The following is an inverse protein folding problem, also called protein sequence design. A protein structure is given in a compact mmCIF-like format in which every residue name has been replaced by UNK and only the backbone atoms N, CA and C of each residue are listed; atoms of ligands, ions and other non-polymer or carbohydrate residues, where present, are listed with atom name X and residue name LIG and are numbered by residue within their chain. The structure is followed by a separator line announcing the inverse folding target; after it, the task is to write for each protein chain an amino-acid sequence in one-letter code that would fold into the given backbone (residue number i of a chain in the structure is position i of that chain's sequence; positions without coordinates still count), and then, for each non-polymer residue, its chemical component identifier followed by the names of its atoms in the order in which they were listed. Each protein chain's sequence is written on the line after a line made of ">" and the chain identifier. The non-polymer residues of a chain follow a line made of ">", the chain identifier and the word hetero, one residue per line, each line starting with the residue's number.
data_IF_803989385351
#
_entry.id   IF_803989385351
#
_cell.length_a   1.000
_cell.length_b   1.000
_cell.length_c   1.000
_cell.angle_alpha   90.00
_cell.angle_beta   90.00
_cell.angle_gamma   90.00
#
_symmetry.space_group_name_H-M   'P 1'
#
loop_
_entity.id
_entity.type
_entity.pdbx_description
1 polymer ?
#
# COMPACT_ATOMS: atom_id res chain seq x y z
N UNK A 1 15.17 3.94 -12.13
CA UNK A 1 14.73 4.31 -11.16
C UNK A 1 13.39 5.19 -11.35
N UNK A 2 12.68 5.39 -12.09
CA UNK A 2 11.85 6.24 -12.59
C UNK A 2 10.69 5.70 -13.32
N UNK A 3 11.43 4.31 -13.87
CA UNK A 3 10.14 3.68 -14.53
C UNK A 3 9.64 2.90 -13.89
N UNK A 4 9.86 2.27 -12.38
CA UNK A 4 9.21 1.47 -11.56
C UNK A 4 8.07 2.55 -11.18
N UNK A 5 8.13 3.85 -10.57
CA UNK A 5 7.71 4.44 -9.93
C UNK A 5 6.31 4.57 -10.94
N UNK A 6 6.41 4.93 -12.42
CA UNK A 6 5.39 5.06 -13.69
C UNK A 6 4.67 3.71 -13.80
N UNK A 7 5.13 2.36 -13.31
CA UNK A 7 4.57 1.05 -13.62
C UNK A 7 3.46 1.54 -12.33
N UNK A 8 3.80 1.70 -10.68
CA UNK A 8 3.34 1.28 -9.89
C UNK A 8 2.23 2.62 -10.18
N UNK A 9 1.84 4.12 -10.82
CA UNK A 9 1.60 4.89 -10.75
C UNK A 9 0.27 4.52 -11.59
N UNK A 10 0.41 4.22 -12.76
CA UNK A 10 0.00 3.33 -13.96
C UNK A 10 -1.45 2.14 -13.43
N UNK A 11 -0.30 1.09 -12.56
CA UNK A 11 -1.07 0.35 -12.09
C UNK A 11 -2.26 0.50 -11.44
N UNK A 12 -1.96 1.34 -9.98
CA UNK A 12 -2.68 1.36 -9.28
C UNK A 12 -3.66 2.60 -9.84
N UNK A 13 -3.78 3.41 -11.04
CA UNK A 13 -4.43 4.06 -11.36
C UNK A 13 -5.57 3.35 -12.43
N UNK A 14 -5.30 2.06 -12.69
CA UNK A 14 -6.60 1.40 -13.56
C UNK A 14 -6.90 0.21 -12.51
N UNK A 15 -6.21 0.05 -11.35
CA UNK A 15 -7.06 -0.80 -9.89
C UNK A 15 -7.87 -0.11 -9.77
N UNK A 16 -7.78 1.48 -9.48
CA UNK A 16 -8.41 2.31 -8.55
C UNK A 16 -9.84 2.92 -9.78
N UNK A 17 -9.66 2.99 -10.57
CA UNK A 17 -10.76 2.76 -11.81
C UNK A 17 -11.63 2.06 -11.99
N UNK A 18 -11.13 0.51 -11.87
CA UNK A 18 -11.97 -0.58 -12.22
C UNK A 18 -12.37 -0.98 -10.98
N UNK A 19 -11.73 -0.79 -9.77
CA UNK A 19 -12.48 -1.23 -8.32
C UNK A 19 -13.15 -0.41 -7.60
N UNK A 20 -12.86 0.77 -7.77
CA UNK A 20 -13.61 2.16 -6.66
C UNK A 20 -14.63 2.64 -7.24
N UNK A 21 -14.69 3.05 -8.67
CA UNK A 21 -15.72 3.30 -9.90
C UNK A 21 -17.29 2.42 -9.13
N UNK A 22 -17.02 1.39 -9.27
CA UNK A 22 -18.24 0.39 -8.99
C UNK A 22 -18.53 0.26 -7.79
N UNK A 23 -17.45 0.20 -6.66
CA UNK A 23 -18.08 0.40 -5.07
C UNK A 23 -18.66 1.46 -4.95
N UNK A 24 -17.97 2.64 -5.76
CA UNK A 24 -19.17 4.10 -5.57
C UNK A 24 -20.15 3.52 -5.75
N UNK A 25 -20.58 3.31 -7.11
CA UNK A 25 -22.08 3.14 -7.89
C UNK A 25 -22.87 2.32 -6.42
N UNK A 26 -22.59 1.08 -6.24
CA UNK A 26 -23.22 0.62 -5.25
C UNK A 26 -23.66 1.09 -3.63
N UNK A 27 -23.41 2.52 -3.69
CA UNK A 27 -23.48 2.59 -2.29
C UNK A 27 -22.77 2.31 -0.56
N UNK A 28 -22.20 1.49 -0.75
CA UNK A 28 -21.64 0.49 0.42
C UNK A 28 -20.45 1.56 0.92
N UNK A 29 -20.78 2.91 1.42
CA UNK A 29 -19.70 3.49 1.54
C UNK A 29 -18.81 3.20 3.12
N UNK A 30 -18.89 1.78 3.56
CA UNK A 30 -18.08 1.44 4.74
C UNK A 30 -17.35 0.64 3.80
N UNK A 31 -17.78 -0.47 2.81
CA UNK A 31 -16.71 -0.91 1.73
C UNK A 31 -15.75 -0.18 1.40
N UNK A 32 -16.45 0.91 0.64
CA UNK A 32 -15.73 2.07 -0.25
C UNK A 32 -14.60 2.52 0.93
N UNK A 33 -14.95 2.62 2.10
CA UNK A 33 -13.77 3.44 3.33
C UNK A 33 -12.96 2.44 3.61
N UNK A 34 -13.56 0.85 3.92
CA UNK A 34 -11.93 -0.16 3.82
C UNK A 34 -11.24 -0.10 2.61
N UNK A 35 -11.93 -0.33 1.27
CA UNK A 35 -11.13 -0.38 0.57
C UNK A 35 -10.22 0.96 -0.45
N UNK A 36 -10.73 1.56 0.55
CA UNK A 36 -9.56 3.15 -0.25
C UNK A 36 -8.50 3.38 0.76
N UNK A 37 -8.91 3.09 2.25
CA UNK A 37 -7.95 2.71 3.68
C UNK A 37 -6.82 1.94 2.93
N UNK A 38 -6.68 0.83 2.89
CA UNK A 38 -6.16 -0.58 2.00
C UNK A 38 -5.48 -0.26 0.58
N UNK A 39 -5.78 0.22 -0.25
CA UNK A 39 -5.30 0.99 -1.45
C UNK A 39 -4.29 1.96 -1.35
N UNK A 40 -5.21 2.64 -0.38
CA UNK A 40 -4.25 4.39 -0.41
C UNK A 40 -2.82 3.47 -0.08
N UNK A 41 -2.98 2.60 1.42
CA UNK A 41 -1.78 2.00 1.77
C UNK A 41 -0.53 1.72 1.30
N UNK A 42 -1.23 0.65 0.40
CA UNK A 42 -0.83 -0.29 -0.61
C UNK A 42 0.16 0.64 -1.69
N UNK A 43 -0.84 1.86 -1.86
CA UNK A 43 -0.13 2.49 -2.75
C UNK A 43 1.25 3.35 -2.26
N UNK A 44 1.19 4.02 -1.28
CA UNK A 44 2.03 4.74 -0.57
C UNK A 44 3.24 3.77 -0.13
N UNK A 45 2.77 2.36 0.42
CA UNK A 45 4.13 1.13 0.72
C UNK A 45 4.88 1.01 -0.69
N UNK A 46 4.12 0.50 -1.89
CA UNK A 46 4.57 0.32 -3.40
C UNK A 46 5.65 1.14 -3.88
N UNK A 47 5.41 2.99 -3.53
CA UNK A 47 5.83 4.72 -3.91
C UNK A 47 7.31 4.33 -3.20
N UNK A 48 7.05 4.04 -1.95
CA UNK A 48 8.26 4.24 -1.05
C UNK A 48 9.29 3.05 -1.51
N UNK A 49 8.74 1.84 -1.49
CA UNK A 49 9.48 0.73 -2.12
C UNK A 49 10.40 1.17 -3.09
N UNK A 50 9.62 1.69 -4.38
CA UNK A 50 10.23 1.87 -5.78
C UNK A 50 10.95 3.41 -5.76
N UNK A 51 11.08 4.25 -4.41
CA UNK A 51 11.97 5.24 -4.38
C UNK A 51 13.19 4.96 -3.77
N UNK A 52 12.95 3.42 -3.09
CA UNK A 52 14.78 2.92 -2.78
C UNK A 52 14.42 3.21 -0.83
N UNK A 53 13.34 3.40 -0.36
CA UNK A 53 13.59 3.71 0.77
C UNK A 53 13.18 2.41 1.72
N UNK A 54 14.62 1.82 2.66
CA UNK A 54 14.38 1.02 3.52
C UNK A 54 13.49 0.33 3.95
N UNK A 55 12.62 -0.55 3.40
CA UNK A 55 11.10 -0.84 4.51
C UNK A 55 11.86 -1.71 5.74
N UNK A 56 11.80 -1.64 6.51
CA UNK A 56 12.56 -2.31 7.65
C UNK A 56 11.66 -3.90 8.07
N UNK A 57 13.04 -4.48 7.88
CA UNK A 57 12.12 -6.36 8.33
C UNK A 57 11.43 -6.12 9.81
N UNK A 58 10.49 -6.91 9.37
CA UNK A 58 9.25 -7.10 10.73
C UNK A 58 10.38 -8.13 11.80
N UNK A 59 11.32 -9.01 10.86
CA UNK A 59 12.54 -9.90 11.85
C UNK A 59 13.26 -8.86 12.63
N UNK A 60 13.66 -8.07 12.02
CA UNK A 60 15.28 -6.99 12.52
C UNK A 60 13.88 -5.40 13.99
N UNK A 61 12.49 -5.98 13.59
CA UNK A 61 11.75 -5.70 14.56
C UNK A 61 11.84 -6.42 16.15
N UNK A 62 11.50 -7.72 15.47
CA UNK A 62 12.03 -8.71 16.89
C UNK A 62 12.68 -9.27 17.07
N UNK A 63 13.92 -8.88 16.67
CA UNK A 63 14.91 -9.39 17.12
C UNK A 63 15.32 -8.34 18.01
N UNK A 64 15.17 -6.73 17.88
CA UNK A 64 15.45 -6.22 19.46
C UNK A 64 14.24 -6.04 20.58
N UNK A 65 13.64 -6.42 20.06
CA UNK A 65 12.21 -6.94 21.37
C UNK A 65 12.81 -8.19 22.00
N UNK A 66 13.21 -9.05 21.66
CA UNK A 66 14.03 -10.59 22.05
C UNK A 66 15.35 -10.27 22.85
N UNK A 67 15.98 -9.38 21.60
CA UNK A 67 17.27 -9.14 23.11
C UNK A 67 17.18 -7.93 23.70
N UNK A 68 15.73 -7.31 24.26
CA UNK A 68 15.34 -6.66 25.40
C UNK A 68 15.07 -7.68 26.38
N UNK A 69 14.44 -8.82 26.21
CA UNK A 69 13.76 -9.81 27.08
C UNK A 69 14.92 -10.65 27.54
N UNK A 70 15.90 -11.20 26.93
CA UNK A 70 17.33 -12.00 27.44
C UNK A 70 17.96 -10.94 28.30
#
# INVERSE_FOLDING_TARGET
>A
MYLNILIVIIIFTVIGITEIVPIKKNNTKKELTIYVLFFTTAFVLMTLYGVGVKIPKISEGLDMIIEKII
#
